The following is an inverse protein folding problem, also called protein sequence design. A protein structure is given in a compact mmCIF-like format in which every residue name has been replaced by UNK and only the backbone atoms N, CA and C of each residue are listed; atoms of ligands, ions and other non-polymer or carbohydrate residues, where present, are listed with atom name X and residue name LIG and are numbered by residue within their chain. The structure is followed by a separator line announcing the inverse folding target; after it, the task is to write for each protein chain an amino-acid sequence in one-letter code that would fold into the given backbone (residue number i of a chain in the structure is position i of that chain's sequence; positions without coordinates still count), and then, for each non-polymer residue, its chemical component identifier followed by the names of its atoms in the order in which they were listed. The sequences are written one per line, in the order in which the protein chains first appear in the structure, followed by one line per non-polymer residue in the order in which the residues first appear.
data_IF_671884113041
#
_entry.id   IF_671884113041
#
_cell.length_a   1.000
_cell.length_b   1.000
_cell.length_c   1.000
_cell.angle_alpha   90.00
_cell.angle_beta   90.00
_cell.angle_gamma   90.00
#
_symmetry.space_group_name_H-M   'P 1'
#
loop_
_entity.id
_entity.type
_entity.pdbx_description
1 polymer ?
#
# COMPACT_ATOMS: atom_id res chain seq x y z
N UNK A 1 5.32 -8.49 -0.58
CA UNK A 1 4.62 -8.81 0.04
C UNK A 1 3.81 -8.57 0.66
N UNK A 2 2.34 -8.73 -0.26
CA UNK A 2 0.61 -8.51 -0.47
C UNK A 2 -0.10 -9.04 0.25
N UNK A 3 -0.88 -8.81 1.46
CA UNK A 3 -1.58 -9.44 2.08
C UNK A 3 -1.25 -10.11 3.32
N UNK A 4 -0.78 -9.22 4.39
CA UNK A 4 -0.56 -9.90 5.97
C UNK A 4 -1.40 -10.87 6.60
N UNK A 5 -2.66 -10.59 6.19
CA UNK A 5 -3.76 -11.77 6.54
C UNK A 5 -3.95 -13.22 4.91
N UNK A 6 -3.41 -14.00 5.45
CA UNK A 6 -3.72 -15.20 4.54
C UNK A 6 -4.93 -15.79 4.36
N UNK A 7 -5.46 -15.15 3.47
CA UNK A 7 -6.87 -16.05 3.11
C UNK A 7 -7.00 -17.48 3.17
N UNK A 8 -8.15 -18.18 3.93
CA UNK A 8 -8.00 -19.56 4.01
C UNK A 8 -7.69 -20.46 2.41
N UNK A 9 -7.23 -21.31 2.31
CA UNK A 9 -6.68 -21.58 0.95
C UNK A 9 -8.01 -21.63 0.24
N UNK A 10 -8.61 -22.95 1.02
CA UNK A 10 -10.12 -23.55 -0.04
C UNK A 10 -11.39 -22.22 0.10
N UNK A 11 -10.81 -20.94 0.07
CA UNK A 11 -12.15 -19.59 0.04
C UNK A 11 -10.73 -18.55 -0.70
N UNK A 12 -9.44 -18.42 -1.08
CA UNK A 12 -9.27 -17.19 -1.84
C UNK A 12 -9.58 -17.10 -2.69
N UNK A 13 -9.72 -17.27 -3.71
CA UNK A 13 -10.09 -16.99 -5.00
C UNK A 13 -11.64 -15.74 -4.62
N UNK A 14 -11.42 -15.22 -5.76
CA UNK A 14 -12.53 -13.82 -5.66
C UNK A 14 -12.90 -13.52 -6.78
N UNK A 15 -12.67 -14.32 -8.02
CA UNK A 15 -13.50 -14.57 -9.34
C UNK A 15 -13.45 -15.72 -10.12
N UNK A 16 -14.02 -16.39 -10.97
CA UNK A 16 -14.26 -17.35 -11.63
C UNK A 16 -14.39 -16.99 -13.15
N UNK A 17 -14.25 -18.14 -13.88
CA UNK A 17 -14.14 -17.66 -15.48
C UNK A 17 -15.64 -18.92 -15.59
N UNK A 18 -16.31 -18.31 -17.12
CA UNK A 18 -17.38 -18.49 -17.43
C UNK A 18 -18.19 -20.46 -17.56
N UNK A 19 -16.22 -20.88 -17.54
CA UNK A 19 -16.61 -22.10 -18.00
C UNK A 19 -15.96 -23.08 -16.40
N UNK A 20 -16.10 -22.17 -15.28
CA UNK A 20 -15.69 -22.97 -13.99
C UNK A 20 -14.63 -23.28 -13.65
N UNK A 21 -13.46 -23.56 -14.80
CA UNK A 21 -12.65 -24.14 -14.75
C UNK A 21 -11.67 -23.57 -14.16
N UNK A 22 -11.29 -22.26 -14.01
CA UNK A 22 -9.75 -21.03 -13.62
C UNK A 22 -11.07 -20.35 -12.68
N UNK A 23 -10.46 -20.07 -11.40
CA UNK A 23 -10.57 -19.54 -10.27
C UNK A 23 -9.31 -18.84 -9.73
N UNK A 24 -9.50 -17.18 -9.93
CA UNK A 24 -8.50 -16.67 -9.56
C UNK A 24 -8.58 -15.57 -8.61
N UNK A 25 -7.67 -15.01 -7.93
CA UNK A 25 -7.60 -14.25 -6.91
C UNK A 25 -6.93 -12.69 -7.83
N UNK A 26 -7.57 -11.89 -8.04
CA UNK A 26 -7.43 -10.65 -8.66
C UNK A 26 -8.27 -9.33 -7.87
N UNK A 27 -8.94 -9.64 -6.80
CA UNK A 27 -9.35 -8.84 -5.58
C UNK A 27 -8.52 -8.86 -4.79
N UNK A 28 -7.58 -7.50 -4.12
CA UNK A 28 -6.89 -7.55 -2.82
C UNK A 28 -7.19 -5.92 -2.53
N UNK A 29 -6.92 -6.12 -1.32
CA UNK A 29 -7.07 -4.64 -0.34
C UNK A 29 -5.96 -4.38 0.46
N UNK A 30 -5.82 -3.20 -0.08
CA UNK A 30 -4.67 -2.37 0.75
C UNK A 30 -4.59 -1.48 1.99
N UNK A 31 -3.85 -2.01 3.13
CA UNK A 31 -3.67 -1.24 4.02
C UNK A 31 -2.53 -0.59 4.41
N UNK A 32 -2.24 0.20 4.46
CA UNK A 32 -0.63 0.48 5.04
C UNK A 32 -0.76 0.21 7.09
N UNK A 33 -1.82 0.19 7.39
CA UNK A 33 -1.87 -0.07 9.06
C UNK A 33 -2.19 -1.61 9.14
N UNK A 34 -1.56 -2.24 9.00
CA UNK A 34 -1.95 -3.39 9.60
C UNK A 34 -2.52 -3.73 10.86
N UNK A 35 -1.98 -3.27 11.84
CA UNK A 35 -2.55 -2.79 13.07
C UNK A 35 -4.14 -3.42 13.21
N UNK A 36 -4.83 -2.44 12.41
CA UNK A 36 -6.69 -2.42 12.75
C UNK A 36 -6.96 -3.38 11.76
N UNK A 37 -6.34 -4.13 10.85
CA UNK A 37 -6.91 -5.36 9.85
C UNK A 37 -6.75 -6.47 11.08
N UNK A 38 -8.21 -7.14 11.45
CA UNK A 38 -8.51 -8.49 11.89
C UNK A 38 -8.48 -9.15 11.23
N UNK A 39 -9.19 -9.08 10.25
CA UNK A 39 -9.47 -10.64 9.01
C UNK A 39 -9.95 -10.29 7.88
N UNK A 40 -9.23 -10.94 7.05
CA UNK A 40 -9.68 -10.33 5.46
C UNK A 40 -10.32 -11.80 5.02
N UNK A 41 -11.03 -12.25 4.45
CA UNK A 41 -12.23 -13.14 3.82
C UNK A 41 -13.04 -13.03 2.87
N UNK A 42 -13.04 -14.40 1.87
CA UNK A 42 -14.11 -13.97 1.09
C UNK A 42 -14.89 -14.90 1.93
N UNK A 43 -16.52 -14.21 1.79
CA UNK A 43 -17.74 -14.47 1.75
C UNK A 43 -18.02 -15.43 0.40
N UNK A 44 -18.78 -16.81 1.46
CA UNK A 44 -19.06 -17.81 0.43
C UNK A 44 -20.22 -17.48 -0.32
N UNK A 45 -20.00 -18.14 -1.77
CA UNK A 45 -20.96 -17.93 -2.48
C UNK A 45 -22.63 -17.87 -2.69
N UNK A 46 -23.04 -19.15 -1.54
CA UNK A 46 -24.19 -19.48 -0.82
C UNK A 46 -24.52 -18.60 -0.52
N UNK A 47 -24.19 -17.56 0.49
CA UNK A 47 -24.71 -16.47 1.20
C UNK A 47 -25.14 -15.18 0.14
N UNK A 48 -24.15 -15.01 -0.63
CA UNK A 48 -24.62 -13.74 -1.39
C UNK A 48 -24.58 -13.29 -2.74
N UNK A 49 -23.81 -14.46 -3.48
CA UNK A 49 -23.31 -14.18 -4.83
C UNK A 49 -23.43 -15.60 -5.40
N UNK A 50 -24.70 -16.16 -5.28
CA UNK A 50 -25.14 -17.20 -5.54
C UNK A 50 -25.08 -17.41 -7.50
N UNK A 51 -25.05 -16.19 -7.64
CA UNK A 51 -25.02 -16.21 -9.54
C UNK A 51 -24.06 -15.24 -10.07
N UNK A 52 -23.17 -14.88 -9.35
CA UNK A 52 -21.90 -13.88 -9.87
C UNK A 52 -20.52 -14.54 -9.73
N UNK A 53 -20.45 -14.71 -11.16
CA UNK A 53 -19.00 -14.63 -11.42
C UNK A 53 -17.80 -14.33 -10.56
N UNK A 54 -17.97 -13.48 -9.44
CA UNK A 54 -17.58 -12.48 -8.37
C UNK A 54 -17.51 -13.02 -6.54
N UNK A 55 -16.93 -12.88 -6.22
CA UNK A 55 -17.17 -13.38 -4.60
C UNK A 55 -16.57 -12.07 -3.98
N UNK A 56 -17.78 -11.84 -2.82
CA UNK A 56 -17.39 -10.46 -2.02
C UNK A 56 -16.80 -10.91 -1.23
N UNK A 57 -15.42 -9.89 -0.70
CA UNK A 57 -14.67 -9.64 0.50
C UNK A 57 -15.11 -8.60 1.56
N UNK A 58 -14.76 -9.59 2.34
CA UNK A 58 -14.73 -8.95 3.95
C UNK A 58 -13.76 -8.52 4.62
N UNK A 59 -13.69 -7.17 5.10
CA UNK A 59 -12.73 -7.13 6.24
C UNK A 59 -13.25 -6.63 7.20
N UNK A 60 -12.50 -7.00 8.47
CA UNK A 60 -12.47 -6.46 9.67
C UNK A 60 -12.04 -5.26 10.08
N UNK A 61 -11.96 -4.50 10.33
CA UNK A 61 -11.34 -3.33 11.23
C UNK A 61 -11.47 -3.06 12.59
N UNK A 62 -10.74 -3.36 13.15
CA UNK A 62 -10.83 -3.00 15.05
C UNK A 62 -10.35 -1.61 15.15
N UNK A 63 -10.86 -0.74 15.81
CA UNK A 63 -9.65 0.45 16.06
C UNK A 63 -10.15 1.03 17.13
N UNK A 64 -9.49 0.94 18.11
CA UNK A 64 -9.19 1.72 19.32
C UNK A 64 -8.63 2.68 19.23
N UNK A 65 -10.17 3.64 19.78
CA UNK A 65 -9.45 5.07 19.73
C UNK A 65 -8.49 5.32 20.97
N UNK A 66 -8.69 4.34 21.70
CA UNK A 66 -7.42 5.27 23.30
C UNK A 66 -6.11 4.95 22.46
N UNK A 67 -5.80 3.61 21.81
CA UNK A 67 -4.90 3.57 21.14
C UNK A 67 -4.22 4.36 20.03
N UNK A 68 -5.22 4.57 19.07
CA UNK A 68 -5.03 6.01 18.54
C UNK A 68 -4.92 7.38 19.05
N UNK A 69 -5.05 7.51 19.96
CA UNK A 69 -5.41 9.09 20.34
C UNK A 69 -3.49 9.13 21.11
N UNK A 70 -3.34 8.01 22.23
CA UNK A 70 -1.71 7.93 22.66
C UNK A 70 -0.66 8.00 21.21
N UNK A 71 -0.98 7.65 20.59
CA UNK A 71 -0.14 7.73 19.17
C UNK A 71 -0.19 8.44 18.51
N UNK A 72 -1.44 9.27 18.26
CA UNK A 72 -1.17 11.14 17.86
C UNK A 72 -0.46 11.73 18.91
N UNK A 73 -0.91 11.37 20.14
CA UNK A 73 -0.15 12.35 21.41
C UNK A 73 1.91 12.50 21.14
N UNK A 74 2.07 10.66 20.98
CA UNK A 74 3.78 10.61 20.41
C UNK A 74 3.61 11.00 19.54
N UNK A 75 2.97 10.89 18.26
CA UNK A 75 3.51 11.60 16.67
C UNK A 75 4.00 13.36 17.07
N UNK A 76 2.69 14.01 17.99
CA UNK A 76 2.98 15.34 18.01
C UNK A 76 4.06 15.95 18.84
N UNK A 77 4.84 15.14 19.47
CA UNK A 77 5.93 14.54 20.44
C UNK A 77 6.85 14.45 19.88
N UNK A 78 7.20 13.72 18.56
CA UNK A 78 8.18 13.20 17.40
C UNK A 78 9.05 14.66 17.24
N UNK A 79 9.88 14.99 16.44
CA UNK A 79 10.40 16.14 15.85
C UNK A 79 9.72 16.36 14.27
N UNK A 80 9.48 18.13 14.40
CA UNK A 80 8.83 18.19 13.25
C UNK A 80 9.33 17.47 11.79
N UNK A 81 8.62 16.69 11.31
CA UNK A 81 8.97 15.93 9.59
C UNK A 81 9.83 16.28 8.96
N UNK A 82 10.85 15.55 8.46
CA UNK A 82 11.76 16.25 7.23
C UNK A 82 10.82 16.92 6.31
N UNK A 83 10.86 18.16 6.04
CA UNK A 83 9.61 18.73 5.13
C UNK A 83 10.20 18.18 3.73
N UNK A 84 8.75 17.54 3.33
CA UNK A 84 8.65 16.97 2.02
C UNK A 84 8.45 18.26 1.23
N UNK A 85 9.24 18.19 0.10
CA UNK A 85 8.98 19.50 -1.07
C UNK A 85 8.19 18.95 -2.71
N UNK A 86 6.85 18.74 -2.55
CA UNK A 86 6.22 18.83 -3.27
C UNK A 86 6.53 18.91 -5.07
N UNK A 87 7.25 20.23 -4.96
CA UNK A 87 7.72 20.92 -6.17
C UNK A 87 9.35 20.22 -6.75
N UNK A 88 9.95 20.25 -5.71
CA UNK A 88 11.27 19.15 -5.90
C UNK A 88 11.21 17.54 -6.19
N UNK A 89 9.87 16.94 -5.55
CA UNK A 89 9.52 15.91 -5.83
C UNK A 89 9.16 15.61 -7.29
N UNK A 90 8.39 16.51 -8.00
CA UNK A 90 7.54 16.38 -9.11
C UNK A 90 8.52 16.56 -10.05
N UNK A 91 9.28 17.77 -10.13
CA UNK A 91 10.71 17.96 -10.74
C UNK A 91 11.87 17.02 -10.62
N UNK A 92 11.78 16.02 -9.44
CA UNK A 92 12.86 15.15 -9.48
C UNK A 92 12.12 13.89 -10.09
N UNK A 93 10.98 13.49 -10.23
CA UNK A 93 9.76 12.29 -11.34
C UNK A 93 10.18 13.09 -12.67
N UNK A 94 10.18 14.06 -13.44
CA UNK A 94 10.08 14.59 -14.30
C UNK A 94 11.57 14.66 -15.36
N UNK A 95 12.88 14.78 -14.78
CA UNK A 95 14.02 14.41 -14.50
C UNK A 95 14.34 13.04 -14.66
N UNK A 96 13.47 12.33 -14.06
CA UNK A 96 13.73 10.82 -14.18
C UNK A 96 13.46 10.05 -15.72
N UNK A 97 14.42 9.15 -16.33
CA UNK A 97 14.17 8.36 -17.04
C UNK A 97 13.46 7.53 -16.63
N UNK A 98 12.49 7.19 -17.18
CA UNK A 98 11.16 5.81 -16.56
C UNK A 98 10.80 4.81 -18.04
N UNK A 99 12.03 4.55 -18.64
CA UNK A 99 12.32 3.63 -20.01
C UNK A 99 12.37 2.17 -18.56
N UNK A 100 11.61 0.99 -19.48
CA UNK A 100 11.54 -0.05 -18.44
C UNK A 100 11.75 -1.20 -20.03
N UNK A 101 12.82 -1.92 -19.62
CA UNK A 101 13.45 -3.01 -20.05
C UNK A 101 12.53 -4.29 -19.98
N UNK A 102 11.65 -3.92 -21.05
CA UNK A 102 10.09 -5.14 -21.22
C UNK A 102 10.17 -6.76 -21.13
N UNK A 103 11.32 -6.97 -21.12
CA UNK A 103 12.13 -8.38 -20.87
C UNK A 103 11.90 -9.30 -19.40
N UNK A 104 11.68 -8.52 -18.16
CA UNK A 104 11.53 -8.70 -17.16
C UNK A 104 10.78 -7.72 -16.36
N UNK A 105 9.66 -8.13 -15.91
CA UNK A 105 9.11 -7.15 -14.85
C UNK A 105 9.34 -7.22 -13.66
N UNK A 106 10.08 -7.73 -12.88
CA UNK A 106 10.17 -8.30 -11.41
C UNK A 106 11.56 -7.09 -11.56
N UNK A 107 12.84 -7.20 -12.62
CA UNK A 107 13.55 -6.60 -12.63
C UNK A 107 13.13 -4.53 -12.71
N UNK A 108 12.29 -4.32 -13.94
CA UNK A 108 11.33 -3.26 -13.99
C UNK A 108 10.73 -2.74 -13.12
N UNK A 109 9.83 -3.82 -12.01
CA UNK A 109 9.80 -2.86 -10.84
C UNK A 109 10.90 -2.58 -9.62
N UNK A 110 11.47 -3.59 -9.50
CA UNK A 110 13.12 -3.09 -8.64
C UNK A 110 13.89 -1.40 -9.01
N UNK A 111 13.65 -1.68 -10.25
CA UNK A 111 14.42 -0.55 -10.95
C UNK A 111 13.30 1.06 -10.50
N UNK A 112 12.09 1.15 -10.92
CA UNK A 112 10.72 1.50 -10.60
C UNK A 112 10.86 2.24 -9.42
N UNK A 113 11.27 1.08 -8.45
CA UNK A 113 10.91 1.53 -6.87
C UNK A 113 12.59 2.02 -6.82
N UNK A 114 13.75 1.83 -7.26
CA UNK A 114 14.73 2.43 -6.89
C UNK A 114 14.76 4.14 -7.23
N UNK A 115 14.57 4.48 -8.46
CA UNK A 115 14.28 5.35 -8.92
C UNK A 115 13.18 6.34 -8.34
N UNK A 116 12.18 5.92 -7.68
CA UNK A 116 10.95 6.86 -6.77
C UNK A 116 11.68 6.77 -5.23
N UNK A 117 12.61 6.11 -5.23
CA UNK A 117 13.42 6.11 -3.81
C UNK A 117 14.61 7.40 -3.89
N UNK A 118 15.15 7.32 -4.88
CA UNK A 118 15.67 8.88 -5.16
C UNK A 118 14.99 9.90 -5.03
N UNK A 119 14.28 9.92 -6.36
CA UNK A 119 12.91 10.95 -6.32
C UNK A 119 12.91 11.45 -4.74
N UNK A 120 12.08 10.64 -3.92
CA UNK A 120 11.31 11.23 -2.74
C UNK A 120 13.01 11.49 -1.97
N UNK A 121 13.76 10.88 -2.23
CA UNK A 121 15.32 11.56 -1.30
C UNK A 121 15.81 13.61 -1.40
N UNK A 122 15.29 13.15 -2.77
CA UNK A 122 15.90 14.77 -3.01
C UNK A 122 14.56 15.58 -2.79
N UNK A 123 13.33 15.47 -2.40
CA UNK A 123 12.32 16.29 -1.99
C UNK A 123 12.35 16.40 -0.57
N UNK A 124 13.17 15.57 -0.03
CA UNK A 124 13.26 15.98 1.37
C UNK A 124 14.51 16.64 2.31
N UNK A 125 14.21 17.76 2.34
CA UNK A 125 15.26 18.49 2.66
C UNK A 125 15.71 18.15 4.18
N UNK A 126 17.62 18.11 4.40
CA UNK A 126 18.14 18.61 5.23
C UNK A 126 17.69 19.62 6.15
N UNK A 127 17.82 19.91 7.36
CA UNK A 127 17.56 21.30 7.69
C UNK A 127 19.16 22.14 7.40
N UNK A 128 19.07 22.88 7.06
CA UNK A 128 20.21 23.82 7.49
C UNK A 128 20.04 24.41 8.56
N UNK A 129 20.98 24.52 9.44
CA UNK A 129 21.07 24.68 10.72
C UNK A 129 21.32 26.34 10.65
N UNK A 130 20.44 27.05 11.13
CA UNK A 130 20.13 28.34 10.69
C UNK A 130 21.34 28.52 12.00
N UNK A 131 22.15 28.83 11.46
CA UNK A 131 23.51 29.83 11.88
C UNK A 131 23.61 31.13 11.53
N UNK A 132 22.49 32.18 11.87
CA UNK A 132 22.90 33.21 12.30
C UNK A 132 22.30 33.75 13.49
N UNK A 133 22.45 34.10 14.54
CA UNK A 133 21.88 34.83 15.89
C UNK A 133 22.93 36.00 16.02
N UNK A 134 22.41 36.86 15.71
CA UNK A 134 23.08 38.65 16.46
C UNK A 134 24.48 38.16 16.82
#
# INVERSE_FOLDING_TARGET
MNTFLEKRPGKRWTWRALNDRTRNEIYFMLCDKKRIVKDVSVIAESKVCVHSDHRLIRIKIVVDLGEVSRRLARASQRRKSQQFSEALFTQAVENTDWSMHVEDIDVDHGSTLEKLQKCRSLATGKREGSAEKD
#
